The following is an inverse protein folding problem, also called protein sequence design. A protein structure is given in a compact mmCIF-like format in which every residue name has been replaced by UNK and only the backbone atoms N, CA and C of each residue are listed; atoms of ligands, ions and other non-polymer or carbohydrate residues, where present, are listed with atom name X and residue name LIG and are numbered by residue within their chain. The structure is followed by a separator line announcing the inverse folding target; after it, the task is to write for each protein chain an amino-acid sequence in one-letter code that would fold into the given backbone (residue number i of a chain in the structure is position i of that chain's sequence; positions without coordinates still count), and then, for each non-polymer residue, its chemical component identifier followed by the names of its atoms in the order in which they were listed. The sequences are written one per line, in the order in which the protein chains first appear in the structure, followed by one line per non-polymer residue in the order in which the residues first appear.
data_IF_156515374743
#
_entry.id   IF_156515374743
#
_cell.length_a   1.000
_cell.length_b   1.000
_cell.length_c   1.000
_cell.angle_alpha   90.00
_cell.angle_beta   90.00
_cell.angle_gamma   90.00
#
_symmetry.space_group_name_H-M   'P 1'
#
loop_
_entity.id
_entity.type
_entity.pdbx_description
1 polymer ?
#
# COMPACT_ATOMS: atom_id res chain seq x y z
N UNK A 1 12.05 3.13 14.87
CA UNK A 1 11.70 3.02 13.78
C UNK A 1 10.64 2.13 13.57
N UNK A 2 9.10 2.54 13.21
CA UNK A 2 7.88 1.88 12.89
C UNK A 2 8.48 0.17 11.96
N UNK A 3 8.54 -0.86 12.21
CA UNK A 3 8.63 -2.21 11.14
C UNK A 3 7.93 -1.75 10.32
N UNK A 4 8.71 -2.42 8.86
CA UNK A 4 7.74 -2.51 7.76
C UNK A 4 6.76 -3.40 7.73
N UNK A 5 6.90 -4.42 8.30
CA UNK A 5 5.66 -5.51 8.23
C UNK A 5 4.23 -4.73 9.01
N UNK A 6 4.75 -3.88 10.02
CA UNK A 6 3.72 -3.21 10.25
C UNK A 6 2.88 -2.11 9.86
N UNK A 7 3.44 -1.44 9.14
CA UNK A 7 2.96 -0.22 7.86
C UNK A 7 2.14 -1.03 6.67
N UNK A 8 2.56 -2.33 5.89
CA UNK A 8 1.92 -2.87 5.24
C UNK A 8 0.78 -3.56 5.53
N UNK A 9 0.67 -3.99 7.00
CA UNK A 9 -0.29 -4.66 7.46
C UNK A 9 -1.85 -3.46 8.08
N UNK A 10 -1.18 -2.11 8.25
CA UNK A 10 -2.16 -1.15 8.11
C UNK A 10 -2.49 -0.45 6.93
N UNK A 11 -1.60 0.01 6.17
CA UNK A 11 -2.03 -0.04 4.45
C UNK A 11 -2.73 -0.94 4.19
N UNK A 12 -2.59 -2.50 3.75
CA UNK A 12 -3.21 -3.35 3.45
C UNK A 12 -4.94 -3.81 4.11
N UNK A 13 -4.65 -3.56 5.21
CA UNK A 13 -5.93 -3.46 6.07
C UNK A 13 -7.04 -2.27 5.23
N UNK A 14 -6.38 -0.85 5.56
CA UNK A 14 -6.80 0.15 4.84
C UNK A 14 -7.62 0.20 3.53
N UNK A 15 -6.70 -0.66 2.55
CA UNK A 15 -7.24 -1.38 1.00
C UNK A 15 -8.13 -1.44 0.64
N UNK A 16 -8.26 -3.24 1.64
CA UNK A 16 -9.57 -3.83 1.64
C UNK A 16 -10.63 -3.55 2.29
N UNK A 17 -10.44 -2.87 3.50
CA UNK A 17 -11.79 -1.98 4.51
C UNK A 17 -12.15 -1.22 3.59
N UNK A 18 -11.62 -0.25 3.11
CA UNK A 18 -12.28 1.35 2.03
C UNK A 18 -12.37 0.36 0.95
N UNK A 19 -11.64 -0.80 0.05
CA UNK A 19 -12.49 -0.68 -1.17
C UNK A 19 -13.75 -1.76 -1.12
N UNK A 20 -14.01 -2.29 0.19
CA UNK A 20 -14.96 -2.94 0.51
C UNK A 20 -15.73 -1.92 0.52
N UNK A 21 -15.84 -1.18 1.30
CA UNK A 21 -16.73 -0.16 1.50
C UNK A 21 -17.65 0.57 0.21
N UNK A 22 -16.14 0.81 -0.56
CA UNK A 22 -16.82 1.53 -1.54
C UNK A 22 -17.02 0.30 -3.04
N UNK A 23 -17.35 -0.80 -3.14
CA UNK A 23 -17.94 -1.71 -3.60
C UNK A 23 -19.18 -1.77 -3.24
N UNK A 24 -19.55 -2.14 -2.01
CA UNK A 24 -20.48 -2.44 -2.10
C UNK A 24 -21.29 -0.89 -1.60
N UNK A 25 -21.07 -0.02 -1.53
CA UNK A 25 -21.58 1.47 -1.18
C UNK A 25 -22.13 2.07 -2.74
N UNK A 26 -20.95 1.81 -4.01
CA UNK A 26 -21.67 1.89 -5.29
C UNK A 26 -22.92 1.01 -5.61
N UNK A 27 -23.65 1.60 -6.19
CA UNK A 27 -25.22 1.50 -6.79
C UNK A 27 -25.28 0.28 -8.22
N UNK A 28 -23.56 0.70 -8.99
CA UNK A 28 -23.78 -0.21 -10.30
C UNK A 28 -22.37 -1.20 -9.06
N UNK A 29 -22.07 -1.62 -8.43
CA UNK A 29 -20.46 -2.56 -7.75
C UNK A 29 -19.86 -2.82 -9.04
N UNK A 30 -19.41 -1.80 -8.83
CA UNK A 30 -18.12 -1.49 -10.50
C UNK A 30 -16.80 -2.40 -9.98
N UNK A 31 -16.54 -3.45 -10.79
CA UNK A 31 -15.38 -5.02 -10.28
C UNK A 31 -14.29 -3.73 -10.01
N UNK A 32 -13.57 -2.65 -10.90
CA UNK A 32 -13.07 -1.60 -10.38
C UNK A 32 -12.21 -1.39 -9.19
N UNK A 33 -13.24 -1.35 -8.07
CA UNK A 33 -13.24 -0.78 -6.58
C UNK A 33 -12.62 -2.29 -6.34
N UNK A 34 -12.61 -3.44 -6.84
CA UNK A 34 -12.15 -4.78 -5.68
C UNK A 34 -10.87 -4.84 -6.34
N UNK A 35 -10.08 -3.92 -7.39
CA UNK A 35 -8.43 -3.91 -7.66
C UNK A 35 -7.94 -3.58 -6.07
N UNK A 36 -8.23 -2.59 -5.74
CA UNK A 36 -7.63 -2.41 -3.97
C UNK A 36 -7.43 -2.87 -3.37
N UNK A 37 -9.08 -3.53 -2.97
CA UNK A 37 -8.85 -5.06 -1.85
C UNK A 37 -8.07 -5.89 -2.40
N UNK A 38 -7.50 -6.70 -3.72
CA UNK A 38 -7.67 -7.81 -4.20
C UNK A 38 -6.25 -7.55 -3.79
N UNK A 39 -5.24 -5.96 -4.43
CA UNK A 39 -3.87 -6.01 -4.03
C UNK A 39 -3.22 -5.88 -2.16
N UNK A 40 -4.58 -5.49 -1.67
CA UNK A 40 -4.26 -5.13 -0.44
C UNK A 40 -4.21 -6.43 0.44
N UNK A 41 -5.18 -7.89 -0.30
CA UNK A 41 -4.85 -9.09 0.26
C UNK A 41 -3.51 -9.75 0.02
N UNK A 42 -3.10 -9.22 -1.29
CA UNK A 42 -1.71 -9.96 -1.70
C UNK A 42 -0.50 -8.90 -0.54
N UNK A 43 -0.46 -7.94 -0.42
CA UNK A 43 -0.05 -7.01 0.55
C UNK A 43 0.40 -8.08 1.85
N UNK A 44 -0.88 -8.56 2.63
CA UNK A 44 -1.21 -8.86 3.46
C UNK A 44 -0.39 -10.18 3.30
N UNK A 45 -0.49 -11.04 2.02
CA UNK A 45 0.25 -12.35 2.08
C UNK A 45 1.79 -12.13 1.98
N UNK A 46 2.75 -10.87 1.46
CA UNK A 46 3.94 -10.59 1.78
C UNK A 46 4.50 -10.10 3.11
N UNK A 47 3.47 -9.92 3.54
CA UNK A 47 3.98 -9.39 5.34
C UNK A 47 4.64 -10.25 6.10
N UNK A 48 4.06 -12.01 5.65
CA UNK A 48 4.69 -12.97 6.40
C UNK A 48 6.12 -13.41 6.03
N UNK A 49 6.08 -12.59 4.48
CA UNK A 49 7.95 -12.87 3.91
C UNK A 49 8.88 -11.53 4.26
N UNK A 50 8.31 -10.23 4.47
CA UNK A 50 8.65 -8.79 4.86
C UNK A 50 9.00 -9.53 6.41
N UNK A 51 8.43 -10.21 7.19
CA UNK A 51 9.26 -10.78 8.49
C UNK A 51 10.15 -11.20 8.46
N UNK A 52 10.45 -11.92 7.52
CA UNK A 52 11.90 -12.96 6.95
C UNK A 52 13.27 -11.84 6.37
N UNK A 53 13.03 -10.89 6.35
CA UNK A 53 13.84 -9.47 6.00
C UNK A 53 14.30 -9.81 4.50
N UNK A 54 13.54 -10.09 3.54
CA UNK A 54 13.98 -10.72 2.48
C UNK A 54 13.45 -9.47 1.25
N UNK A 55 14.96 -9.09 0.83
CA UNK A 55 15.10 -7.67 -0.48
C UNK A 55 14.09 -7.49 -1.85
N UNK A 56 14.20 -8.84 -1.83
CA UNK A 56 13.68 -8.91 -3.30
C UNK A 56 11.96 -8.72 -3.08
N UNK A 57 11.13 -9.57 -2.07
CA UNK A 57 10.01 -9.06 -1.08
C UNK A 57 9.93 -7.47 -0.94
N UNK A 58 10.51 -7.09 0.00
CA UNK A 58 10.58 -5.03 0.46
C UNK A 58 10.24 -4.25 -1.02
N UNK A 59 11.32 -4.99 -2.17
CA UNK A 59 11.07 -4.21 -3.12
C UNK A 59 9.93 -4.62 -3.72
N UNK A 60 9.38 -5.48 -4.29
CA UNK A 60 7.94 -5.92 -4.92
C UNK A 60 6.85 -5.12 -4.12
N UNK A 61 6.70 -5.13 -2.79
CA UNK A 61 5.92 -4.93 -1.82
C UNK A 61 6.00 -3.10 -2.21
N UNK A 62 7.21 -2.61 -2.48
CA UNK A 62 6.76 -1.19 -2.07
C UNK A 62 6.52 -0.20 -3.54
N UNK A 63 6.94 -1.40 -4.56
CA UNK A 63 6.59 -1.21 -5.86
C UNK A 63 4.74 -1.50 -6.46
N UNK A 64 4.83 -2.36 -5.46
CA UNK A 64 3.05 -2.88 -5.40
C UNK A 64 2.29 -2.10 -4.70
N UNK A 65 2.60 -1.29 -3.51
CA UNK A 65 1.85 -0.55 -3.02
C UNK A 65 1.92 1.10 -3.53
N UNK A 66 2.88 1.67 -4.27
CA UNK A 66 3.11 2.75 -4.71
C UNK A 66 2.03 2.26 -6.00
N UNK A 67 2.07 1.27 -7.21
CA UNK A 67 1.25 1.42 -8.01
C UNK A 67 -0.20 1.11 -7.58
N UNK A 68 -0.59 0.33 -6.34
CA UNK A 68 -1.99 0.82 -5.96
C UNK A 68 -2.13 2.05 -5.54
N UNK A 69 -1.36 3.00 -4.75
CA UNK A 69 -2.19 4.58 -4.94
C UNK A 69 -1.92 5.26 -6.00
N UNK A 70 -1.14 5.16 -6.90
CA UNK A 70 -1.18 5.80 -8.66
C UNK A 70 -2.70 5.42 -8.82
N UNK A 71 -3.00 3.88 -9.05
CA UNK A 71 -4.43 3.70 -9.80
C UNK A 71 -5.19 4.02 -8.20
N UNK A 72 -5.37 4.27 -7.29
CA UNK A 72 -6.74 4.95 -6.96
C UNK A 72 -6.40 6.50 -7.11
N UNK A 73 -5.34 6.85 -7.03
CA UNK A 73 -5.40 7.90 -7.50
C UNK A 73 -6.05 8.75 -8.79
N UNK A 74 -5.29 7.59 -9.61
CA UNK A 74 -5.91 7.98 -11.01
C UNK A 74 -8.04 7.76 -11.13
N UNK A 75 -8.31 6.91 -10.48
CA UNK A 75 -9.62 7.20 -10.14
C UNK A 75 -10.48 8.50 -10.01
N UNK A 76 -9.78 9.34 -9.02
CA UNK A 76 -9.74 10.71 -8.62
C UNK A 76 -9.77 11.36 -9.89
N UNK A 77 -11.20 12.10 -10.23
CA UNK A 77 -11.78 12.97 -11.42
C UNK A 77 -11.63 14.20 -10.55
N UNK A 78 -10.11 14.96 -10.39
CA UNK A 78 -10.19 15.99 -9.94
C UNK A 78 -11.27 17.24 -10.82
N UNK A 79 -11.89 17.28 -11.76
CA UNK A 79 -12.70 18.39 -12.29
C UNK A 79 -14.00 18.20 -11.47
N UNK A 80 -14.31 16.76 -11.49
CA UNK A 80 -15.52 16.34 -10.57
C UNK A 80 -15.25 15.73 -9.04
N UNK A 81 -14.15 16.63 -8.65
CA UNK A 81 -13.77 16.26 -7.01
C UNK A 81 -15.24 17.05 -6.19
N UNK A 82 -16.34 15.78 -5.56
CA UNK A 82 -16.94 16.34 -5.01
C UNK A 82 -16.61 15.86 -3.32
N UNK A 83 -16.75 16.77 -2.19
CA UNK A 83 -16.51 15.95 -0.83
C UNK A 83 -17.87 14.81 -0.49
N UNK A 84 -17.88 13.74 -1.29
CA UNK A 84 -18.74 12.40 -1.13
C UNK A 84 -17.97 11.56 -0.37
N UNK A 85 -18.61 10.15 -0.70
CA UNK A 85 -18.04 9.51 0.56
C UNK A 85 -16.92 8.34 -0.76
N UNK A 86 -17.50 8.47 -1.50
CA UNK A 86 -16.55 7.83 -2.79
C UNK A 86 -15.14 8.50 -2.21
N UNK A 87 -15.18 9.85 -2.71
CA UNK A 87 -14.08 10.55 -2.90
C UNK A 87 -13.34 10.51 -2.03
N UNK A 88 -13.64 10.49 -0.38
CA UNK A 88 -12.87 10.30 0.82
C UNK A 88 -12.35 9.25 0.61
N UNK A 89 -12.53 7.85 0.44
CA UNK A 89 -12.77 7.10 0.48
C UNK A 89 -11.09 6.24 -0.29
N UNK A 90 -11.70 6.67 -1.42
CA UNK A 90 -10.12 7.04 -2.67
C UNK A 90 -9.16 8.08 -1.66
N UNK A 91 -9.41 9.25 -1.35
CA UNK A 91 -8.24 9.53 -0.74
C UNK A 91 -7.55 9.53 0.01
N UNK A 92 -8.17 8.45 0.90
CA UNK A 92 -7.92 7.63 2.39
C UNK A 92 -7.05 6.51 1.86
N UNK A 93 -7.40 5.71 0.90
CA UNK A 93 -6.32 4.56 0.27
C UNK A 93 -5.01 4.87 -0.36
N UNK A 94 -5.37 6.28 -1.18
CA UNK A 94 -4.58 6.85 -1.53
C UNK A 94 -3.11 7.32 -1.13
N UNK A 95 -3.62 8.32 0.22
CA UNK A 95 -2.85 8.66 1.07
C UNK A 95 -2.35 7.96 2.08
N UNK A 96 -3.02 6.58 2.25
CA UNK A 96 -1.96 5.82 3.33
C UNK A 96 -1.00 5.09 2.49
N UNK A 97 -1.09 4.66 0.92
CA UNK A 97 -0.54 4.19 0.46
C UNK A 97 0.50 4.99 0.26
N UNK A 98 0.53 6.18 -0.35
CA UNK A 98 2.04 7.20 -0.49
C UNK A 98 2.42 7.39 1.05
N UNK A 99 1.73 7.35 2.42
CA UNK A 99 2.57 7.15 3.36
C UNK A 99 3.11 6.01 3.25
N UNK A 100 2.50 4.89 3.19
CA UNK A 100 3.41 3.35 3.55
C UNK A 100 4.78 3.52 2.30
N UNK A 101 4.59 3.75 0.99
CA UNK A 101 5.95 3.99 0.54
C UNK A 101 7.00 5.23 1.50
N UNK A 102 6.53 6.18 1.58
CA UNK A 102 7.43 7.05 2.11
C UNK A 102 8.19 6.60 3.22
N UNK A 103 7.46 5.28 3.99
CA UNK A 103 8.66 4.83 4.94
C UNK A 103 9.37 4.01 4.43
N UNK A 104 8.85 2.46 3.36
CA UNK A 104 9.77 2.33 2.66
C UNK A 104 11.16 2.47 2.07
N UNK A 105 10.50 3.76 1.23
CA UNK A 105 11.82 4.53 0.36
C UNK A 105 12.63 5.19 1.75
N UNK A 106 11.99 5.65 2.75
CA UNK A 106 13.16 6.24 3.81
C UNK A 106 13.56 4.97 4.43
N UNK A 107 13.53 3.70 4.92
CA UNK A 107 14.03 2.97 5.31
C UNK A 107 15.47 2.02 4.13
N UNK A 108 14.94 2.34 2.87
CA UNK A 108 16.36 2.01 1.98
C UNK A 108 17.44 3.27 2.15
N UNK A 109 16.71 4.78 2.08
CA UNK A 109 17.91 5.92 2.03
C UNK A 109 18.64 5.65 3.43
N UNK A 110 18.05 5.34 4.84
CA UNK A 110 18.47 4.76 5.66
C UNK A 110 19.89 3.82 5.42
N UNK A 111 19.27 2.50 5.17
CA UNK A 111 20.03 1.58 4.76
C UNK A 111 21.72 1.75 4.51
N UNK A 112 20.73 2.66 3.16
CA UNK A 112 22.39 2.90 2.24
C UNK A 112 23.73 4.16 2.98
N UNK A 113 22.26 5.13 3.79
CA UNK A 113 23.41 5.79 4.84
C UNK A 113 24.56 5.47 5.43
N UNK A 114 24.02 4.08 6.20
CA UNK A 114 24.99 3.51 7.28
C UNK A 114 25.83 2.59 7.00
N UNK A 115 25.46 2.32 5.77
CA UNK A 115 26.29 1.36 4.60
C UNK A 115 26.37 -0.20 5.42
N UNK A 116 25.30 -0.41 6.09
CA UNK A 116 25.55 -1.48 6.61
C UNK A 116 24.02 -3.07 6.43
N UNK A 117 25.13 -3.66 5.47
CA UNK A 117 23.70 -4.39 5.11
C UNK A 117 23.18 -5.35 6.23
N UNK A 118 23.24 -5.14 7.43
CA UNK A 118 22.91 -6.03 8.50
C UNK A 118 21.47 -6.43 8.84
N UNK A 119 20.75 -6.08 7.88
CA UNK A 119 19.32 -6.44 8.23
C UNK A 119 18.85 -7.60 7.00
N UNK A 120 19.83 -7.96 6.60
CA UNK A 120 19.42 -8.69 5.30
C UNK A 120 20.22 -9.81 5.01
N UNK A 121 21.44 -10.26 6.05
CA UNK A 121 22.37 -11.19 6.30
C UNK A 121 22.69 -12.95 6.19
N UNK A 122 20.73 -13.18 5.94
CA UNK A 122 20.43 -14.49 6.27
C UNK A 122 20.65 -14.94 4.87
N UNK A 123 20.65 -13.88 3.61
CA UNK A 123 20.21 -14.71 2.31
C UNK A 123 21.79 -14.75 1.86
N UNK A 124 23.05 -15.28 2.48
CA UNK A 124 24.04 -15.39 2.06
C UNK A 124 25.01 -17.04 2.46
#
# INVERSE_FOLDING_TARGET
MVHPYVINTFNALVLVVAGLILYFGDPARSPTYLTAPFIGLLLLACTHHLRKHNRFVFNTVTALTLLVGLLVVWQIEPENFEWNRQSILLLLMGFSSFIAVAFYVGTFVQERRMRNNSIYKDDL
#
